data_IF_766547834183
#
_entry.id   IF_766547834183
#
_cell.length_a   1.000
_cell.length_b   1.000
_cell.length_c   1.000
_cell.angle_alpha   90.00
_cell.angle_beta   90.00
_cell.angle_gamma   90.00
#
_symmetry.space_group_name_H-M   'P 1'
#
loop_
_entity.id
_entity.type
_entity.pdbx_description
1 polymer ?
#
# COMPACT_ATOMS: atom_id res chain seq x y z
N UNK A 1 -25.72 8.71 63.14
CA UNK A 1 -26.86 8.69 62.38
C UNK A 1 -27.14 8.22 61.11
N UNK A 2 -26.99 7.29 60.95
CA UNK A 2 -27.76 5.74 61.25
C UNK A 2 -29.47 5.97 60.38
N UNK A 3 -29.35 5.18 59.30
CA UNK A 3 -29.96 4.32 59.04
C UNK A 3 -29.68 3.53 57.18
N UNK A 4 -29.82 2.25 57.77
CA UNK A 4 -30.38 0.59 57.07
C UNK A 4 -31.41 0.90 56.66
N UNK A 5 -31.84 0.51 55.73
CA UNK A 5 -33.25 -0.82 54.85
C UNK A 5 -33.02 -0.99 53.23
N UNK A 6 -32.50 -2.46 53.02
CA UNK A 6 -33.52 -3.83 53.11
C UNK A 6 -33.49 -3.93 51.62
N UNK A 7 -33.03 -5.06 51.54
CA UNK A 7 -33.48 -6.02 50.22
C UNK A 7 -35.12 -6.58 50.35
N UNK A 8 -35.11 -6.44 48.98
CA UNK A 8 -36.41 -7.40 48.87
C UNK A 8 -36.33 -8.41 47.62
N UNK A 9 -36.20 -9.44 47.56
CA UNK A 9 -36.09 -10.45 46.57
C UNK A 9 -37.74 -10.36 46.04
N UNK A 10 -37.85 -10.58 44.44
CA UNK A 10 -38.54 -11.42 44.13
C UNK A 10 -37.95 -12.57 42.84
N UNK A 11 -38.85 -13.45 43.21
CA UNK A 11 -38.82 -14.93 42.49
C UNK A 11 -38.82 -15.02 41.26
N UNK A 12 -38.50 -15.58 40.27
CA UNK A 12 -38.77 -16.89 39.44
C UNK A 12 -40.05 -16.38 38.18
N UNK A 13 -39.15 -16.34 37.10
CA UNK A 13 -39.80 -17.36 36.28
C UNK A 13 -38.89 -18.33 35.18
N UNK A 14 -38.77 -19.49 35.21
CA UNK A 14 -38.13 -20.35 34.46
C UNK A 14 -39.55 -20.34 33.01
N UNK A 15 -38.36 -19.95 31.69
CA UNK A 15 -39.21 -20.14 30.67
C UNK A 15 -38.53 -21.57 30.16
N UNK A 16 -39.47 -22.46 29.63
CA UNK A 16 -38.71 -23.78 29.09
C UNK A 16 -37.87 -23.36 27.64
N UNK A 17 -36.83 -23.25 27.71
CA UNK A 17 -36.49 -23.45 25.82
C UNK A 17 -36.80 -24.78 25.09
N UNK A 18 -37.48 -24.78 24.53
CA UNK A 18 -38.05 -25.38 23.47
C UNK A 18 -37.27 -26.08 22.62
N UNK A 19 -36.77 -27.64 22.67
CA UNK A 19 -35.36 -28.02 21.58
C UNK A 19 -36.04 -27.84 20.33
N UNK A 20 -35.61 -27.31 19.50
CA UNK A 20 -36.02 -27.74 17.61
C UNK A 20 -35.31 -28.57 17.48
N UNK A 21 -35.26 -29.59 16.68
CA UNK A 21 -34.57 -30.34 16.16
C UNK A 21 -34.02 -30.17 15.44
N UNK A 22 -32.47 -30.06 15.28
CA UNK A 22 -31.44 -30.02 14.15
C UNK A 22 -31.51 -31.34 13.21
N UNK A 23 -31.99 -30.92 11.50
CA UNK A 23 -31.78 -31.77 10.25
C UNK A 23 -30.15 -32.53 10.66
N UNK A 24 -30.12 -33.44 10.11
CA UNK A 24 -28.14 -33.84 10.25
C UNK A 24 -27.88 -33.43 8.60
N UNK A 25 -29.31 -33.20 7.67
CA UNK A 25 -28.67 -34.24 6.07
C UNK A 25 -27.99 -32.66 5.18
N UNK A 26 -27.44 -31.71 5.90
CA UNK A 26 -27.29 -30.28 4.97
C UNK A 26 -25.68 -30.36 4.93
N UNK A 27 -24.87 -31.30 5.40
CA UNK A 27 -23.61 -31.51 5.46
C UNK A 27 -22.94 -32.33 4.20
N UNK A 28 -22.75 -32.05 3.15
CA UNK A 28 -22.46 -33.04 2.04
C UNK A 28 -21.24 -32.02 1.86
N UNK A 29 -20.19 -32.33 1.38
CA UNK A 29 -19.60 -32.14 0.80
C UNK A 29 -19.48 -32.30 -0.52
N UNK A 30 -19.18 -30.53 -0.88
CA UNK A 30 -18.88 -30.49 -2.65
C UNK A 30 -17.96 -30.84 -3.08
N UNK A 31 -18.00 -32.03 -3.92
CA UNK A 31 -16.62 -32.75 -4.63
C UNK A 31 -16.72 -31.60 -5.90
N UNK A 32 -15.32 -31.16 -6.63
CA UNK A 32 -15.14 -30.21 -7.25
C UNK A 32 -15.63 -31.05 -8.35
N UNK A 33 -15.97 -30.69 -9.55
CA UNK A 33 -16.29 -31.37 -10.97
C UNK A 33 -14.91 -32.13 -11.17
N UNK A 34 -14.58 -33.17 -11.52
CA UNK A 34 -13.76 -34.31 -12.27
C UNK A 34 -13.50 -33.90 -13.36
N UNK A 35 -12.59 -33.17 -13.83
CA UNK A 35 -11.48 -33.51 -15.05
C UNK A 35 -12.02 -34.47 -16.01
N UNK A 36 -12.57 -35.13 -17.45
CA UNK A 36 -12.51 -36.27 -18.08
C UNK A 36 -11.11 -36.03 -18.59
N UNK A 37 -10.94 -36.62 -19.06
CA UNK A 37 -9.30 -36.43 -20.32
C UNK A 37 -10.22 -36.37 -21.15
N UNK A 38 -9.83 -35.84 -22.17
CA UNK A 38 -10.24 -35.81 -23.39
C UNK A 38 -8.95 -36.50 -24.28
N UNK A 39 -9.69 -37.52 -25.00
CA UNK A 39 -8.88 -38.79 -25.73
C UNK A 39 -8.36 -37.41 -27.21
N UNK A 40 -6.69 -38.01 -27.19
CA UNK A 40 -6.56 -37.49 -28.21
C UNK A 40 -6.08 -38.32 -29.59
N UNK A 41 -6.64 -37.32 -30.81
CA UNK A 41 -6.64 -38.36 -32.00
C UNK A 41 -5.13 -38.03 -32.64
N UNK A 42 -4.58 -38.79 -33.01
CA UNK A 42 -3.21 -38.35 -34.19
C UNK A 42 -4.05 -38.43 -35.27
N UNK A 43 -3.91 -36.85 -35.79
CA UNK A 43 -4.08 -36.59 -37.62
C UNK A 43 -2.59 -35.46 -37.65
N UNK A 44 -2.28 -35.90 -38.05
CA UNK A 44 -0.88 -35.38 -39.17
C UNK A 44 -1.26 -33.93 -39.58
N UNK A 45 -0.11 -32.84 -39.79
CA UNK A 45 0.77 -32.16 -40.63
C UNK A 45 -0.45 -30.54 -40.99
N UNK A 46 0.07 -29.26 -40.24
CA UNK A 46 0.29 -28.53 -40.58
C UNK A 46 0.61 -27.38 -39.73
N UNK A 47 2.17 -26.87 -39.96
CA UNK A 47 2.81 -26.09 -39.11
C UNK A 47 1.89 -24.66 -39.07
N UNK A 48 0.43 -24.49 -38.65
CA UNK A 48 -0.34 -23.18 -38.30
C UNK A 48 0.25 -22.53 -37.17
N UNK A 49 0.64 -21.06 -37.26
CA UNK A 49 0.87 -20.42 -35.77
C UNK A 49 0.02 -20.34 -34.76
N UNK A 50 0.04 -20.93 -33.61
CA UNK A 50 -1.21 -20.79 -32.66
C UNK A 50 -1.24 -19.45 -32.75
N UNK A 51 -1.82 -19.11 -32.57
CA UNK A 51 -2.74 -17.54 -32.26
C UNK A 51 -2.96 -17.86 -30.93
N UNK A 52 -2.60 -17.57 -29.85
CA UNK A 52 -3.29 -17.47 -28.59
C UNK A 52 -4.58 -16.19 -29.06
N UNK A 53 -5.54 -16.85 -28.95
CA UNK A 53 -6.34 -15.70 -28.72
C UNK A 53 -7.01 -15.76 -27.45
N UNK A 54 -6.24 -14.55 -27.07
CA UNK A 54 -6.41 -14.29 -25.40
C UNK A 54 -7.76 -14.01 -25.39
N UNK A 55 -9.06 -14.64 -25.10
CA UNK A 55 -10.29 -14.99 -24.20
C UNK A 55 -10.15 -13.12 -23.28
N UNK A 56 -10.49 -12.06 -23.93
CA UNK A 56 -10.63 -10.97 -23.01
C UNK A 56 -12.01 -11.28 -22.06
N UNK A 57 -11.44 -11.23 -20.92
CA UNK A 57 -12.62 -11.44 -19.78
C UNK A 57 -13.44 -9.68 -19.91
N UNK A 58 -14.50 -10.50 -20.51
CA UNK A 58 -15.52 -9.38 -20.45
C UNK A 58 -15.72 -8.78 -18.96
N UNK A 59 -15.74 -6.79 -19.38
CA UNK A 59 -15.36 -6.07 -18.35
C UNK A 59 -17.05 -6.13 -17.80
N UNK A 60 -16.78 -6.03 -16.35
CA UNK A 60 -18.19 -5.62 -15.75
C UNK A 60 -17.91 -4.69 -14.74
N UNK A 61 -18.86 -4.19 -14.10
CA UNK A 61 -19.31 -3.07 -12.99
C UNK A 61 -19.23 -3.43 -11.66
N UNK A 62 -17.95 -3.13 -11.07
CA UNK A 62 -17.74 -3.96 -9.33
C UNK A 62 -17.80 -2.89 -8.64
N UNK A 63 -18.44 -3.18 -7.42
CA UNK A 63 -18.25 -2.05 -6.21
C UNK A 63 -17.30 -2.78 -5.17
N UNK A 64 -16.08 -2.09 -4.52
CA UNK A 64 -15.61 -2.76 -3.71
C UNK A 64 -14.21 -3.88 -3.89
N UNK A 65 -13.93 -3.81 -5.40
CA UNK A 65 -13.43 -4.78 -6.69
C UNK A 65 -11.77 -5.34 -5.18
N UNK A 66 -11.66 -6.56 -5.17
CA UNK A 66 -10.48 -6.79 -5.49
C UNK A 66 -9.17 -6.35 -5.90
N UNK A 67 -7.98 -6.30 -5.35
CA UNK A 67 -6.73 -6.16 -6.29
C UNK A 67 -6.62 -4.86 -6.48
N UNK A 68 -5.77 -4.17 -7.50
CA UNK A 68 -5.55 -2.39 -7.47
C UNK A 68 -5.26 -2.36 -8.86
N UNK A 69 -5.60 -1.83 -10.21
CA UNK A 69 -5.56 -1.23 -11.49
C UNK A 69 -4.29 -1.11 -11.25
N UNK A 70 -3.98 0.12 -10.69
CA UNK A 70 -2.62 0.91 -10.40
C UNK A 70 -2.16 0.66 -8.95
N UNK A 71 -1.32 -0.33 -8.62
CA UNK A 71 -0.68 -0.86 -7.39
C UNK A 71 0.66 0.33 -6.94
N UNK A 72 1.00 1.02 -5.27
CA UNK A 72 1.60 1.45 -4.70
C UNK A 72 3.26 0.99 -5.52
N UNK A 73 3.87 2.05 -5.05
CA UNK A 73 5.66 1.88 -5.91
C UNK A 73 6.22 0.94 -4.62
N UNK A 74 7.13 0.25 -4.66
CA UNK A 74 7.27 -0.98 -3.40
C UNK A 74 7.87 0.34 -2.51
N UNK A 75 9.20 0.87 -3.01
CA UNK A 75 10.13 1.49 -2.44
C UNK A 75 9.69 2.87 -2.48
N UNK A 76 8.43 3.29 -2.34
CA UNK A 76 7.79 4.83 -2.25
C UNK A 76 7.55 4.70 -0.94
N UNK A 77 8.71 6.10 -0.54
CA UNK A 77 8.12 6.64 0.94
C UNK A 77 7.11 6.84 1.52
N UNK A 78 6.07 7.65 0.76
CA UNK A 78 4.88 8.30 0.76
C UNK A 78 3.87 7.17 0.68
N UNK A 79 4.05 6.16 -0.19
CA UNK A 79 2.99 5.21 -0.76
C UNK A 79 1.99 4.88 0.84
N UNK A 80 0.57 4.96 0.27
CA UNK A 80 -0.15 4.76 1.98
C UNK A 80 -0.04 3.08 1.69
N UNK A 81 0.26 2.43 2.98
CA UNK A 81 0.33 0.98 3.28
C UNK A 81 0.31 0.93 4.68
N UNK A 82 0.40 -0.50 5.10
CA UNK A 82 0.98 -0.74 6.62
C UNK A 82 2.54 -0.49 6.57
N UNK A 83 3.52 -0.32 7.58
CA UNK A 83 5.29 -0.63 7.03
C UNK A 83 5.69 0.00 8.61
N UNK A 84 6.37 -0.68 8.44
CA UNK A 84 7.30 -0.78 10.11
C UNK A 84 8.48 -1.04 9.78
N UNK A 85 9.68 -0.17 9.68
CA UNK A 85 10.86 0.35 9.94
C UNK A 85 11.85 0.55 10.48
N UNK A 86 12.59 -0.13 11.07
CA UNK A 86 13.81 0.18 12.39
C UNK A 86 15.13 0.61 11.61
N UNK A 87 15.32 1.81 11.22
CA UNK A 87 16.53 2.44 10.27
C UNK A 87 17.67 2.50 11.36
N UNK A 88 18.89 2.75 11.39
CA UNK A 88 19.43 3.40 11.93
C UNK A 88 19.91 4.74 10.67
N UNK A 89 20.09 5.69 11.09
CA UNK A 89 20.35 7.53 11.08
C UNK A 89 21.80 7.49 11.03
N UNK A 90 22.63 7.92 9.90
CA UNK A 90 23.93 8.10 10.06
C UNK A 90 24.73 9.07 11.12
N UNK A 91 23.51 10.32 11.31
CA UNK A 91 23.83 11.29 12.57
C UNK A 91 22.77 11.42 13.50
N UNK A 92 21.87 10.47 13.41
CA UNK A 92 20.28 10.89 14.45
C UNK A 92 20.63 9.51 15.75
N UNK A 93 21.02 8.03 14.68
CA UNK A 93 21.19 6.97 15.55
C UNK A 93 19.35 6.00 15.07
N UNK A 94 19.14 5.50 16.15
CA UNK A 94 18.16 4.27 15.44
C UNK A 94 16.64 5.21 15.99
N UNK A 95 15.96 4.90 14.37
CA UNK A 95 14.87 5.79 14.24
C UNK A 95 14.14 4.34 14.07
N UNK A 96 12.88 4.93 14.30
CA UNK A 96 11.30 3.42 13.55
C UNK A 96 10.90 4.44 13.02
N UNK A 97 10.85 4.50 11.38
CA UNK A 97 9.41 5.32 10.59
C UNK A 97 8.41 4.27 10.61
N UNK A 98 7.20 4.74 10.49
CA UNK A 98 6.37 3.86 10.51
C UNK A 98 5.06 4.43 9.33
N UNK A 99 4.93 3.33 8.67
CA UNK A 99 2.84 3.95 7.76
C UNK A 99 2.13 3.17 8.06
N UNK A 100 1.15 3.78 8.48
CA UNK A 100 -0.65 3.43 9.10
C UNK A 100 -1.41 3.91 8.08
N UNK A 101 -1.71 3.27 7.26
CA UNK A 101 -2.71 3.54 6.00
C UNK A 101 -2.80 2.58 4.79
N UNK A 102 -3.48 2.37 3.84
CA UNK A 102 -3.71 1.72 3.11
C UNK A 102 -4.13 2.75 1.59
N UNK A 103 -4.83 1.85 0.55
CA UNK A 103 -5.28 2.48 -0.51
C UNK A 103 -6.67 0.90 -1.34
N UNK A 104 -7.80 1.56 -1.66
CA UNK A 104 -9.08 0.49 -1.91
C UNK A 104 -9.74 0.84 -2.75
N UNK A 105 -10.04 0.11 -4.05
CA UNK A 105 -10.91 0.25 -5.16
C UNK A 105 -12.02 0.30 -4.23
N UNK A 106 -13.08 1.75 -4.96
CA UNK A 106 -14.14 1.92 -4.56
C UNK A 106 -14.95 1.37 -5.88
N UNK A 107 -14.61 1.45 -6.75
CA UNK A 107 -15.65 1.12 -8.32
C UNK A 107 -14.53 0.76 -9.35
N UNK A 108 -14.95 -0.29 -10.06
CA UNK A 108 -14.27 -1.09 -11.10
C UNK A 108 -15.17 -0.55 -11.96
N UNK A 109 -14.58 -0.47 -13.27
CA UNK A 109 -15.65 -1.27 -14.99
C UNK A 109 -14.23 -2.08 -15.74
N UNK A 110 -14.14 -2.71 -15.50
CA UNK A 110 -12.76 -3.79 -15.83
C UNK A 110 -13.47 -5.28 -15.44
N UNK A 111 -11.82 -5.34 -15.94
CA UNK A 111 -11.89 -7.39 -15.38
C UNK A 111 -12.04 -8.10 -14.34
N UNK A 112 -12.56 -8.88 -13.85
CA UNK A 112 -12.21 -9.33 -12.61
C UNK A 112 -10.92 -9.94 -11.76
N UNK A 113 -9.81 -9.84 -12.95
CA UNK A 113 -8.67 -10.36 -12.34
C UNK A 113 -8.37 -9.06 -10.78
N UNK A 114 -8.00 -9.98 -9.73
CA UNK A 114 -7.10 -9.61 -7.99
C UNK A 114 -5.52 -9.25 -8.75
N UNK A 115 -5.29 -9.94 -9.34
CA UNK A 115 -3.92 -9.55 -9.33
C UNK A 115 -3.26 -9.02 -10.51
N UNK A 116 -3.84 -8.49 -11.82
CA UNK A 116 -3.50 -7.47 -12.72
C UNK A 116 -4.96 -6.91 -13.57
N UNK A 117 -5.19 -6.02 -12.75
CA UNK A 117 -7.12 -5.78 -13.32
C UNK A 117 -6.55 -5.09 -14.58
N UNK A 118 -7.35 -4.97 -15.69
CA UNK A 118 -7.54 -4.27 -16.62
C UNK A 118 -8.75 -3.14 -16.58
N UNK A 119 -9.30 -2.60 -16.97
CA UNK A 119 -10.29 -1.34 -16.80
C UNK A 119 -9.52 -0.33 -16.24
N UNK A 120 -10.89 0.56 -15.84
CA UNK A 120 -10.83 1.84 -14.45
C UNK A 120 -11.52 1.65 -13.75
N UNK A 121 -10.49 2.14 -12.67
CA UNK A 121 -11.27 2.00 -11.08
C UNK A 121 -10.71 3.07 -10.70
N UNK A 122 -11.80 3.81 -9.45
CA UNK A 122 -11.46 4.76 -8.75
C UNK A 122 -11.26 3.93 -7.04
N UNK A 123 -10.38 5.12 -6.52
CA UNK A 123 -10.07 4.44 -5.49
C UNK A 123 -9.97 5.62 -4.51
N UNK A 124 -9.46 5.65 -3.33
CA UNK A 124 -9.29 5.92 -2.07
C UNK A 124 -8.20 5.64 -1.51
N UNK A 125 -7.26 6.66 -1.24
CA UNK A 125 -6.28 6.25 -0.28
C UNK A 125 -6.21 7.24 1.24
N UNK A 126 -5.30 6.72 2.19
CA UNK A 126 -4.73 7.40 2.93
C UNK A 126 -4.09 6.64 4.09
N UNK A 127 -2.98 8.11 4.67
CA UNK A 127 -1.62 7.70 5.60
C UNK A 127 -1.30 8.24 6.69
N UNK A 128 -1.10 7.89 8.05
CA UNK A 128 -0.49 8.39 8.52
C UNK A 128 1.13 7.93 8.60
N UNK A 129 2.11 8.46 8.57
CA UNK A 129 3.57 8.67 8.61
C UNK A 129 4.28 9.06 9.60
N UNK A 130 4.22 8.71 11.10
CA UNK A 130 5.09 8.79 11.90
C UNK A 130 6.38 8.67 12.06
N UNK A 131 7.23 9.57 12.77
CA UNK A 131 8.34 9.23 12.71
C UNK A 131 9.29 8.95 14.32
N UNK A 132 9.91 8.05 14.65
CA UNK A 132 10.24 7.95 16.48
C UNK A 132 11.40 7.74 16.34
N UNK A 133 11.81 8.40 17.37
CA UNK A 133 13.32 8.92 18.34
C UNK A 133 13.29 7.73 19.10
N UNK A 134 13.64 6.14 18.47
CA UNK A 134 14.31 5.15 19.24
C UNK A 134 15.36 5.00 20.09
N UNK A 135 16.38 6.75 20.58
CA UNK A 135 17.11 6.82 21.44
C UNK A 135 16.57 7.51 22.73
N UNK A 136 14.96 8.26 22.33
CA UNK A 136 14.72 8.63 23.56
C UNK A 136 13.07 8.46 23.78
N UNK A 137 13.09 7.28 24.37
CA UNK A 137 11.82 6.82 24.77
C UNK A 137 10.66 6.41 23.62
N UNK A 138 11.00 6.69 22.21
CA UNK A 138 10.11 6.36 21.51
C UNK A 138 9.42 7.84 21.06
N UNK A 139 10.28 8.69 21.49
CA UNK A 139 9.14 10.15 21.26
C UNK A 139 8.75 10.47 19.91
N UNK A 140 7.77 11.15 19.80
CA UNK A 140 7.41 11.44 17.73
C UNK A 140 8.21 12.76 17.47
N UNK A 141 8.70 12.31 16.76
CA UNK A 141 9.59 13.02 15.90
C UNK A 141 9.20 14.03 15.23
N UNK A 142 8.20 13.58 14.64
CA UNK A 142 7.15 14.19 13.20
C UNK A 142 6.73 13.18 12.49
N UNK A 143 4.62 13.69 12.20
CA UNK A 143 4.17 12.80 11.56
C UNK A 143 3.73 13.75 10.34
N UNK A 144 3.83 13.13 8.93
CA UNK A 144 3.28 13.18 7.73
C UNK A 144 2.04 13.08 7.53
N UNK A 145 0.66 12.76 6.92
CA UNK A 145 -0.49 12.87 6.30
C UNK A 145 -0.85 12.93 5.62
N UNK A 146 -1.14 11.85 4.39
CA UNK A 146 -1.38 11.86 3.48
C UNK A 146 -2.88 10.75 3.12
N UNK A 147 -3.67 11.92 2.16
CA UNK A 147 -5.12 11.36 1.59
C UNK A 147 -5.18 11.66 -0.23
N UNK A 148 -5.84 10.88 -0.25
CA UNK A 148 -5.82 10.91 -2.04
C UNK A 148 -7.14 10.17 -2.56
N UNK A 149 -7.41 10.54 -3.69
CA UNK A 149 -8.58 9.75 -5.00
C UNK A 149 -8.17 9.90 -6.13
N UNK A 150 -7.29 8.53 -6.50
CA UNK A 150 -6.90 8.69 -7.57
C UNK A 150 -7.70 7.31 -8.53
N UNK A 151 -8.05 8.44 -9.98
CA UNK A 151 -8.70 7.37 -11.07
C UNK A 151 -7.50 7.10 -11.87
N UNK A 152 -7.42 5.15 -11.87
CA UNK A 152 -7.04 5.05 -12.84
C UNK A 152 -7.14 3.65 -13.73
N UNK A 153 -6.32 3.37 -14.74
CA UNK A 153 -6.19 2.87 -15.37
C UNK A 153 -5.54 1.86 -15.94
N UNK A 154 -6.19 0.47 -16.69
CA UNK A 154 -5.12 -0.60 -16.97
C UNK A 154 -5.45 -1.07 -17.91
N UNK A 155 -4.68 -1.48 -19.03
CA UNK A 155 -4.76 -2.51 -20.19
C UNK A 155 -3.23 -2.99 -20.42
N UNK A 156 -3.39 -4.53 -20.59
CA UNK A 156 -2.72 -5.29 -20.87
C UNK A 156 -1.31 -4.96 -20.01
N UNK A 157 0.31 -4.43 -20.33
CA UNK A 157 1.18 -3.91 -19.64
C UNK A 157 1.05 -3.08 -19.06
N UNK A 158 0.39 -1.63 -19.52
CA UNK A 158 0.36 -0.06 -19.44
C UNK A 158 -0.84 -0.03 -18.22
N UNK A 159 -0.02 0.54 -17.42
CA UNK A 159 -0.90 1.56 -16.43
C UNK A 159 -0.58 2.89 -16.03
N UNK A 160 -2.13 3.47 -15.93
CA UNK A 160 -1.62 5.11 -15.54
C UNK A 160 -2.61 5.50 -14.43
N UNK A 161 -2.54 6.58 -13.62
CA UNK A 161 -3.61 7.20 -12.20
C UNK A 161 -3.22 8.34 -12.61
N UNK A 162 -4.64 8.89 -12.41
CA UNK A 162 -4.60 10.55 -12.47
C UNK A 162 -5.16 10.87 -11.41
N UNK A 163 -5.10 12.01 -10.67
CA UNK A 163 -5.77 11.68 -8.95
C UNK A 163 -5.26 13.33 -8.34
N UNK A 164 -5.99 13.54 -7.05
CA UNK A 164 -5.94 14.48 -6.58
C UNK A 164 -4.79 14.05 -4.90
N UNK A 165 -4.48 14.44 -4.33
CA UNK A 165 -3.88 14.50 -3.04
C UNK A 165 -3.32 15.32 -2.39
N UNK A 166 -3.53 15.09 -0.68
CA UNK A 166 -3.36 16.49 0.24
C UNK A 166 -2.43 15.67 0.53
N UNK A 167 -1.31 16.52 1.57
CA UNK A 167 -0.50 16.26 2.08
C UNK A 167 -0.11 17.30 3.09
N UNK A 168 0.19 16.70 4.27
CA UNK A 168 -0.02 18.00 5.64
C UNK A 168 1.62 17.45 5.89
N UNK A 169 2.30 17.82 6.87
CA UNK A 169 3.60 17.35 7.57
C UNK A 169 3.23 18.28 9.17
N UNK A 170 3.67 17.48 10.09
CA UNK A 170 3.94 18.13 11.58
C UNK A 170 5.13 17.57 12.63
N UNK A 171 5.61 18.58 13.49
CA UNK A 171 6.07 18.15 14.15
C UNK A 171 5.71 17.32 15.72
N UNK A 172 6.45 16.41 16.12
CA UNK A 172 6.21 15.50 17.07
C UNK A 172 6.12 16.79 18.68
N UNK A 173 5.22 16.69 19.83
CA UNK A 173 4.87 17.63 20.71
C UNK A 173 6.32 17.46 21.71
N UNK A 174 7.22 16.07 22.13
CA UNK A 174 7.74 15.73 22.22
C UNK A 174 9.54 15.91 21.83
N UNK A 175 9.59 16.14 20.05
CA UNK A 175 10.42 16.91 19.61
C UNK A 175 10.29 18.27 19.62
N UNK A 176 9.57 19.23 20.19
CA UNK A 176 9.15 20.74 20.15
C UNK A 176 9.75 20.53 21.50
N UNK A 177 9.07 19.83 22.67
CA UNK A 177 9.82 20.12 23.74
C UNK A 177 11.40 20.24 24.44
N UNK A 178 11.88 18.73 23.13
CA UNK A 178 13.37 18.41 23.40
C UNK A 178 14.27 19.73 22.79
N UNK A 179 13.61 20.28 21.60
CA UNK A 179 14.11 21.21 21.08
C UNK A 179 13.41 22.90 21.03
N UNK A 180 13.11 23.51 21.74
CA UNK A 180 12.18 24.83 22.20
C UNK A 180 12.94 25.78 20.99
N UNK A 181 13.79 25.76 19.86
CA UNK A 181 13.80 26.88 19.29
C UNK A 181 13.51 26.10 17.85
N UNK A 182 12.95 25.02 17.98
CA UNK A 182 12.52 24.25 16.75
C UNK A 182 11.56 24.87 15.95
N UNK A 183 11.16 25.55 15.00
CA UNK A 183 10.67 25.88 14.00
C UNK A 183 9.36 25.18 13.10
N UNK A 184 7.98 25.39 13.60
CA UNK A 184 7.35 24.43 12.86
C UNK A 184 6.98 25.08 11.13
N UNK A 185 7.38 24.64 10.07
CA UNK A 185 6.85 25.27 9.06
C UNK A 185 5.84 25.03 8.09
N UNK A 186 4.69 24.14 8.89
CA UNK A 186 3.86 23.74 8.60
C UNK A 186 3.85 23.14 6.83
N UNK A 187 4.18 22.23 6.63
CA UNK A 187 4.73 21.92 5.02
C UNK A 187 3.08 21.32 5.00
N UNK A 188 2.48 21.97 3.57
CA UNK A 188 1.32 21.53 3.06
C UNK A 188 1.31 21.62 1.77
N UNK A 189 0.20 20.53 0.87
CA UNK A 189 0.13 21.02 -0.27
C UNK A 189 -0.74 19.73 -0.87
N UNK A 190 -1.75 20.36 -2.16
CA UNK A 190 -2.57 20.09 -2.45
C UNK A 190 -2.12 19.64 -3.81
N UNK A 191 -2.38 18.47 -4.45
CA UNK A 191 -1.57 18.08 -5.99
C UNK A 191 -2.72 17.49 -6.48
N UNK A 192 -2.00 18.18 -7.94
CA UNK A 192 -2.59 17.06 -9.79
C UNK A 192 -1.61 15.79 -9.29
N UNK A 193 -1.93 14.67 -9.55
CA UNK A 193 -0.85 13.62 -9.79
C UNK A 193 -1.23 12.89 -11.22
N UNK A 194 -0.02 12.75 -11.56
CA UNK A 194 -0.05 11.88 -12.49
C UNK A 194 1.04 10.99 -13.09
N UNK A 195 0.64 9.47 -12.77
CA UNK A 195 1.63 8.45 -13.03
C UNK A 195 1.20 7.13 -14.22
N UNK A 196 2.38 6.75 -14.20
CA UNK A 196 2.51 5.94 -15.25
C UNK A 196 3.66 4.44 -15.06
N UNK A 197 2.82 3.55 -15.75
CA UNK A 197 3.59 1.90 -15.28
C UNK A 197 4.12 1.01 -16.15
N UNK A 198 4.75 0.49 -16.33
CA UNK A 198 4.68 -0.20 -17.87
C UNK A 198 5.70 -1.93 -17.00
N UNK A 199 4.61 -2.83 -17.33
CA UNK A 199 5.04 -4.00 -17.07
C UNK A 199 6.10 -5.03 -18.39
N UNK A 200 7.31 -4.81 -17.99
CA UNK A 200 8.30 -4.84 -19.26
C UNK A 200 7.97 -6.79 -19.31
N UNK A 201 7.77 -7.55 -17.98
CA UNK A 201 7.49 -8.47 -17.60
C UNK A 201 6.32 -8.66 -16.90
N UNK A 202 5.58 -9.64 -16.34
CA UNK A 202 4.90 -10.05 -15.00
C UNK A 202 5.36 -9.61 -13.48
N UNK A 203 6.93 -9.95 -14.21
CA UNK A 203 7.21 -9.54 -12.42
C UNK A 203 8.60 -7.94 -12.54
N UNK A 204 8.43 -7.38 -13.21
CA UNK A 204 9.56 -6.31 -13.69
C UNK A 204 8.51 -5.13 -13.84
N UNK A 205 8.35 -3.56 -12.90
CA UNK A 205 7.26 -2.95 -13.65
C UNK A 205 8.44 -1.51 -13.50
N UNK A 206 8.38 -1.05 -14.32
CA UNK A 206 9.07 0.42 -14.43
C UNK A 206 7.67 1.46 -13.84
N UNK A 207 8.47 2.42 -13.54
CA UNK A 207 7.05 3.19 -13.47
C UNK A 207 7.78 4.51 -13.77
N UNK A 208 7.07 5.97 -13.76
CA UNK A 208 7.36 7.70 -13.64
C UNK A 208 6.05 8.25 -13.25
N UNK A 209 5.96 9.17 -12.60
CA UNK A 209 4.78 9.58 -11.88
C UNK A 209 5.04 11.40 -12.00
N UNK A 210 4.93 12.33 -12.32
CA UNK A 210 4.44 13.97 -11.77
C UNK A 210 3.62 14.40 -10.45
N UNK A 211 4.05 15.10 -10.08
CA UNK A 211 2.77 15.87 -9.16
C UNK A 211 2.94 17.23 -9.44
N UNK A 212 1.76 18.02 -9.32
CA UNK A 212 1.73 19.32 -9.77
C UNK A 212 0.84 20.20 -8.36
N UNK A 213 1.59 20.60 -7.49
CA UNK A 213 0.82 21.51 -6.11
C UNK A 213 0.41 22.79 -7.06
N UNK A 214 -0.85 22.56 -7.04
CA UNK A 214 -2.08 23.94 -6.94
C UNK A 214 -2.22 24.90 -5.58
N UNK A 215 -2.04 24.26 -4.67
CA UNK A 215 -1.63 25.04 -3.29
C UNK A 215 -0.71 24.07 -2.78
N UNK A 216 0.17 24.78 -1.95
CA UNK A 216 1.13 24.96 -1.34
C UNK A 216 1.75 26.00 -0.02
N UNK A 217 1.74 25.23 0.71
CA UNK A 217 2.76 26.26 2.08
C UNK A 217 4.14 25.58 2.66
N UNK A 218 4.76 26.39 3.95
CA UNK A 218 5.72 26.21 4.40
C UNK A 218 6.80 25.26 3.83
N UNK A 219 7.39 26.05 2.77
CA UNK A 219 8.43 26.21 1.75
C UNK A 219 8.19 25.13 0.67
N UNK A 220 6.98 24.51 0.34
CA UNK A 220 7.25 23.89 -0.44
C UNK A 220 7.00 24.30 -1.89
N UNK A 221 7.34 23.88 -3.02
CA UNK A 221 7.20 23.95 -4.51
C UNK A 221 6.50 23.37 -5.07
N UNK A 222 5.77 23.49 -6.14
CA UNK A 222 4.97 23.13 -6.94
C UNK A 222 4.91 21.44 -7.88
N UNK A 223 6.30 21.22 -8.03
CA UNK A 223 6.65 19.96 -8.82
C UNK A 223 7.25 19.08 -8.31
N UNK A 224 7.24 18.36 -8.14
CA UNK A 224 7.52 17.19 -7.80
C UNK A 224 7.94 16.01 -9.02
N UNK A 225 8.96 14.95 -8.65
CA UNK A 225 8.85 13.67 -9.66
C UNK A 225 9.33 12.62 -8.64
N UNK A 226 9.25 11.58 -9.40
CA UNK A 226 9.20 10.01 -8.73
C UNK A 226 9.14 9.12 -9.96
N UNK A 227 10.38 8.06 -10.26
CA UNK A 227 10.19 6.92 -11.01
C UNK A 227 11.05 6.09 -10.47
N UNK A 228 10.96 4.87 -10.73
CA UNK A 228 11.41 3.39 -10.21
C UNK A 228 11.86 2.03 -11.27
N UNK A 229 11.80 1.31 -10.87
CA UNK A 229 11.55 -0.24 -10.59
C UNK A 229 11.23 -1.02 -9.41
N UNK A 230 10.32 -1.99 -10.05
CA UNK A 230 9.98 -2.90 -9.03
C UNK A 230 10.20 -4.26 -9.28
N UNK A 231 11.20 -5.84 -9.08
CA UNK A 231 10.76 -6.62 -9.62
C UNK A 231 10.16 -7.38 -8.18
N UNK A 232 9.28 -7.75 -8.43
CA UNK A 232 8.25 -8.45 -8.06
C UNK A 232 7.30 -9.49 -8.65
N UNK A 233 7.11 -11.00 -8.00
CA UNK A 233 6.81 -11.47 -8.91
C UNK A 233 4.97 -11.48 -8.86
N UNK A 234 4.25 -11.90 -9.89
CA UNK A 234 3.40 -11.71 -9.96
C UNK A 234 2.15 -12.55 -9.65
N UNK A 235 2.79 -14.04 -9.51
CA UNK A 235 1.97 -14.76 -9.00
C UNK A 235 1.99 -14.75 -7.85
N UNK A 236 0.76 -15.86 -6.91
CA UNK A 236 0.69 -15.93 -5.36
C UNK A 236 1.99 -16.74 -5.07
N UNK A 237 2.33 -16.50 -3.98
CA UNK A 237 3.58 -17.24 -3.90
C UNK A 237 3.91 -18.35 -2.85
N UNK A 238 2.25 -18.46 -2.08
CA UNK A 238 1.91 -19.26 -0.86
C UNK A 238 3.09 -19.23 0.44
N UNK A 239 3.38 -20.30 0.89
CA UNK A 239 3.94 -20.53 1.95
C UNK A 239 5.74 -20.04 2.11
N UNK A 240 6.13 -20.36 0.66
CA UNK A 240 7.66 -20.31 0.25
C UNK A 240 8.24 -18.97 -0.12
N UNK A 241 6.81 -18.01 -0.38
CA UNK A 241 7.52 -16.67 -0.69
C UNK A 241 8.21 -16.48 -1.80
N UNK A 242 8.72 -15.46 -2.57
CA UNK A 242 9.35 -15.06 -3.15
C UNK A 242 10.78 -13.75 -2.85
N UNK A 243 11.97 -14.01 -4.01
CA UNK A 243 12.67 -12.81 -3.56
C UNK A 243 11.86 -11.44 -4.16
N UNK A 244 12.28 -10.26 -3.39
CA UNK A 244 11.75 -8.77 -4.37
C UNK A 244 13.09 -7.80 -4.40
N UNK A 245 13.03 -6.66 -4.87
CA UNK A 245 13.53 -6.11 -5.29
C UNK A 245 13.10 -4.40 -5.83
N UNK A 246 12.94 -3.39 -4.93
CA UNK A 246 12.50 -2.29 -5.48
C UNK A 246 13.83 -1.26 -5.56
N UNK A 247 13.45 0.05 -6.17
CA UNK A 247 14.38 1.17 -6.55
C UNK A 247 13.22 1.97 -6.52
N UNK A 248 13.49 3.22 -5.97
CA UNK A 248 12.41 4.84 -5.92
C UNK A 248 13.05 5.88 -5.97
N UNK A 249 13.28 6.79 -6.99
CA UNK A 249 14.02 8.06 -6.55
C UNK A 249 12.63 9.28 -6.80
N UNK A 250 13.01 9.94 -5.83
CA UNK A 250 11.84 10.68 -5.84
C UNK A 250 12.42 12.16 -6.14
N UNK A 251 12.34 13.35 -6.51
CA UNK A 251 13.11 14.64 -7.07
C UNK A 251 12.05 15.25 -6.40
N UNK A 252 12.30 16.59 -5.62
CA UNK A 252 11.79 17.95 -5.16
C UNK A 252 11.76 19.00 -5.64
N UNK A 253 11.21 19.94 -6.43
CA UNK A 253 11.69 21.15 -6.82
C UNK A 253 11.93 22.36 -5.26
N UNK A 254 11.45 21.99 -4.14
CA UNK A 254 11.76 22.94 -3.23
C UNK A 254 13.30 22.60 -2.80
N UNK A 255 13.86 21.48 -3.37
CA UNK A 255 15.37 20.72 -2.77
C UNK A 255 15.75 21.32 -4.15
N UNK A 256 15.38 22.12 -5.18
CA UNK A 256 16.06 22.11 -6.60
C UNK A 256 16.02 20.87 -7.08
N UNK A 257 15.28 20.39 -7.20
CA UNK A 257 15.02 18.88 -7.67
C UNK A 257 16.02 17.91 -7.42
N UNK A 258 16.90 18.24 -6.46
CA UNK A 258 17.15 16.93 -5.39
C UNK A 258 15.94 16.23 -5.22
N UNK A 259 16.78 15.51 -4.03
CA UNK A 259 15.75 14.39 -3.86
C UNK A 259 16.57 13.46 -2.61
N UNK A 260 15.56 11.79 -2.86
CA UNK A 260 15.87 10.97 -2.66
C UNK A 260 15.87 9.64 -2.98
N UNK A 261 16.99 8.61 -2.63
CA UNK A 261 17.02 7.38 -3.51
C UNK A 261 16.70 6.52 -2.23
N UNK A 262 15.77 5.48 -2.64
CA UNK A 262 15.32 4.25 -1.76
C UNK A 262 15.38 2.85 -2.60
N UNK A 263 16.39 1.87 -1.80
CA UNK A 263 16.48 0.84 -2.28
C UNK A 263 15.99 -0.12 -1.45
N UNK A 264 14.80 -0.66 -1.77
CA UNK A 264 14.28 -2.27 -0.63
C UNK A 264 14.57 -3.39 -1.11
N UNK A 265 15.20 -5.10 -0.29
CA UNK A 265 15.27 -6.12 -0.75
C UNK A 265 15.10 -6.85 -0.04
N UNK A 266 14.12 -8.15 -0.36
CA UNK A 266 14.37 -9.32 0.82
C UNK A 266 13.16 -10.49 0.32
N UNK A 267 12.26 -10.52 1.08
CA UNK A 267 11.20 -11.83 0.87
C UNK A 267 10.08 -11.59 0.98
N UNK A 268 9.14 -11.65 0.13
CA UNK A 268 7.88 -11.66 0.00
C UNK A 268 6.81 -12.98 -0.13
N UNK A 269 5.97 -12.12 0.11
CA UNK A 269 4.70 -13.50 0.11
C UNK A 269 3.35 -12.64 -0.46
N UNK A 270 2.84 -13.00 -1.90
CA UNK A 270 1.56 -12.80 -2.56
C UNK A 270 0.39 -13.54 -1.99
N UNK A 271 -0.84 -12.92 -1.80
CA UNK A 271 -1.91 -13.52 -1.65
C UNK A 271 -2.41 -13.53 -3.35
N UNK A 272 -3.55 -14.54 -2.78
CA UNK A 272 -4.37 -14.74 -4.41
C UNK A 272 -5.45 -13.49 -4.79
N UNK A 273 -5.77 -12.85 -3.81
CA UNK A 273 -6.05 -10.74 -4.01
C UNK A 273 -5.12 -10.36 -4.47
N UNK A 274 -3.98 -10.50 -4.53
CA UNK A 274 -2.64 -9.56 -4.76
C UNK A 274 -2.29 -8.72 -3.41
N UNK A 275 -2.93 -8.93 -2.25
CA UNK A 275 -1.61 -8.18 -1.15
C UNK A 275 -0.38 -8.96 -1.06
N UNK A 276 0.10 -7.80 -0.53
CA UNK A 276 1.77 -8.10 -0.57
C UNK A 276 2.33 -7.88 1.02
N UNK A 277 2.51 -9.03 1.77
CA UNK A 277 3.69 -8.60 2.59
C UNK A 277 5.03 -8.59 2.33
N UNK A 278 6.11 -7.67 2.93
CA UNK A 278 7.25 -7.70 2.33
C UNK A 278 8.35 -7.76 3.99
N UNK A 279 9.33 -8.40 4.13
CA UNK A 279 9.95 -8.38 5.11
C UNK A 279 11.67 -8.09 3.97
N UNK A 280 12.84 -7.17 4.44
CA UNK A 280 13.69 -7.09 3.86
C UNK A 280 14.65 -5.73 4.58
N UNK A 281 15.54 -5.25 3.97
CA UNK A 281 16.31 -4.28 3.64
C UNK A 281 15.92 -3.34 3.50
N UNK A 282 16.18 -2.12 4.36
CA UNK A 282 16.25 -0.49 3.54
C UNK A 282 17.21 -0.28 3.67
N UNK A 283 17.19 0.73 2.34
CA UNK A 283 18.35 1.67 2.63
C UNK A 283 17.76 3.22 1.98
N UNK A 284 17.93 4.39 2.66
CA UNK A 284 17.63 5.46 2.12
C UNK A 284 18.35 6.55 1.98
N UNK A 285 18.91 7.28 0.94
CA UNK A 285 19.88 8.67 1.03
C UNK A 285 19.77 9.81 0.19
N UNK A 286 19.30 10.64 0.28
CA UNK A 286 19.09 12.26 0.09
C UNK A 286 18.48 12.94 1.33
N UNK A 287 17.54 13.90 0.62
CA UNK A 287 16.60 14.49 1.11
C UNK A 287 15.79 13.83 2.41
N UNK A 288 15.41 14.40 3.29
CA UNK A 288 14.41 13.55 4.60
C UNK A 288 13.18 13.34 3.63
N UNK A 289 12.41 12.07 3.89
CA UNK A 289 11.22 11.55 3.57
C UNK A 289 10.15 12.76 4.89
N UNK A 290 11.02 12.95 5.83
CA UNK A 290 9.63 13.80 6.83
C UNK A 290 9.61 15.54 6.48
N UNK A 291 8.74 15.35 6.40
CA UNK A 291 8.63 16.56 5.23
C UNK A 291 8.70 18.36 5.73
N UNK A 292 8.43 18.06 7.51
CA UNK A 292 9.11 19.41 8.35
C UNK A 292 10.65 19.20 8.18
N UNK A 293 11.12 18.11 7.49
CA UNK A 293 12.63 18.40 7.95
C UNK A 293 13.42 18.03 6.31
N UNK A 294 12.47 18.93 5.04
CA UNK A 294 12.57 18.25 3.55
C UNK A 294 13.40 18.76 3.30
N UNK A 295 14.25 19.63 3.63
CA UNK A 295 15.97 20.05 3.06
C UNK A 295 17.29 19.36 4.29
N UNK A 296 17.09 18.79 5.06
CA UNK A 296 18.14 17.68 5.42
C UNK A 296 18.19 16.93 4.63
N UNK A 297 19.57 16.23 4.71
CA UNK A 297 19.96 15.17 4.26
C UNK A 297 20.08 13.75 5.55
N UNK A 298 19.58 12.77 4.67
CA UNK A 298 19.31 11.71 5.62
C UNK A 298 20.26 10.76 5.06
N UNK A 299 20.84 9.70 5.80
CA UNK A 299 21.45 7.79 5.22
C UNK A 299 20.86 7.10 5.74
N UNK A 300 20.30 6.39 5.70
CA UNK A 300 19.32 5.40 6.75
C UNK A 300 19.30 3.45 6.18
N UNK A 301 20.16 2.96 6.95
CA UNK A 301 19.97 1.29 6.59
C UNK A 301 19.21 0.82 7.92
N UNK A 302 18.87 0.05 7.50
CA UNK A 302 18.19 -0.89 8.39
C UNK A 302 16.99 -1.90 7.99
N UNK A 303 16.08 -2.53 8.45
CA UNK A 303 15.23 -3.58 8.53
C UNK A 303 14.05 -2.85 8.35
N UNK A 304 12.90 -3.94 7.53
CA UNK A 304 11.55 -3.05 7.47
C UNK A 304 10.55 -4.16 7.21
N UNK A 305 9.13 -4.09 7.56
CA UNK A 305 8.03 -4.88 7.27
C UNK A 305 7.10 -4.03 6.18
N UNK A 306 6.23 -4.38 5.24
CA UNK A 306 5.74 -3.74 4.37
C UNK A 306 4.32 -4.83 3.91
N UNK A 307 3.17 -4.35 3.99
CA UNK A 307 1.83 -4.51 3.73
C UNK A 307 1.28 -3.61 2.89
N UNK A 308 1.55 -4.69 1.57
CA UNK A 308 0.59 -3.49 0.47
C UNK A 308 -0.76 -4.34 0.12
N UNK A 309 -1.69 -3.45 -0.18
CA UNK A 309 -2.90 -3.74 -0.55
C UNK A 309 -3.18 -3.76 -1.68
#
# INVERSE_FOLDING_TARGET
MGKTSRLTESAGMAGELSSVPVRPDLLSPLNPPSRSPVASNPSTGVAGSIGYETVSEPWSFQVLPEGLVYRSYLAGVKEPRLASQWVHERDQGWIWDIALGGRVGIFRYGSEDALRPDGWQLDIEGAGLPRLDMEHERDLVSADFRGGIPLTYGYGPFRTKFGYYHLSSHLGDEYMVRHPDAERINFSRDCLVWGNSYYATDDVRLYAEAAWAFYYDGGTQPWEFQFGIDYSPLAPTGIRGSPFLALNSHLREEVNFGGNMVVQTGWQWRGDTGHLFRLGMHYFAGKSEQFEFFNQYEEKVGLGLWYDY
#
